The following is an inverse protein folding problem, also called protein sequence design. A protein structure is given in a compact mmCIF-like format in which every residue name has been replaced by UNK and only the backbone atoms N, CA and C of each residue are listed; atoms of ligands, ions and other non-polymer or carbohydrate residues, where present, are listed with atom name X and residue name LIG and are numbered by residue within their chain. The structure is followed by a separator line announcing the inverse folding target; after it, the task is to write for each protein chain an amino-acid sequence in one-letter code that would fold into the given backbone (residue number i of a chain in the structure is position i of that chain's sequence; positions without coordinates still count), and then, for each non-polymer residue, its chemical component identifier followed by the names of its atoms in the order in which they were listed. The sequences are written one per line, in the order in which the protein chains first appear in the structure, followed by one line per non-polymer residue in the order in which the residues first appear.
data_IF_677914152699
#
_entry.id   IF_677914152699
#
_cell.length_a   1.000
_cell.length_b   1.000
_cell.length_c   1.000
_cell.angle_alpha   90.00
_cell.angle_beta   90.00
_cell.angle_gamma   90.00
#
_symmetry.space_group_name_H-M   'P 1'
#
loop_
_entity.id
_entity.type
_entity.pdbx_description
1 polymer ?
#
# COMPACT_ATOMS: atom_id res chain seq x y z
N UNK A 1 2.70 16.63 19.14
CA UNK A 1 3.45 15.78 19.64
C UNK A 1 3.64 15.29 18.58
N UNK A 2 5.37 15.19 18.16
CA UNK A 2 5.73 14.55 16.93
C UNK A 2 5.72 12.60 17.33
N UNK A 3 5.08 12.33 17.00
CA UNK A 3 4.67 10.92 16.70
C UNK A 3 5.83 10.20 15.32
N UNK A 4 6.75 9.62 15.83
CA UNK A 4 7.77 9.08 15.03
C UNK A 4 6.73 8.19 13.94
N UNK A 5 6.94 8.48 13.08
CA UNK A 5 6.16 7.53 11.64
C UNK A 5 6.87 5.98 11.99
N UNK A 6 6.11 5.54 12.59
CA UNK A 6 6.69 4.11 12.38
C UNK A 6 7.08 3.40 11.43
N UNK A 7 8.07 2.89 10.55
CA UNK A 7 9.08 2.65 9.89
C UNK A 7 8.36 1.68 8.63
N UNK A 8 8.10 1.78 7.80
CA UNK A 8 7.66 0.44 6.53
C UNK A 8 8.33 -0.30 6.64
N UNK A 9 8.02 -1.44 6.87
CA UNK A 9 9.01 -2.92 6.66
C UNK A 9 8.65 -3.73 5.50
N UNK A 10 9.70 -4.81 5.06
CA UNK A 10 9.05 -5.45 4.06
C UNK A 10 7.95 -6.41 3.98
N UNK A 11 7.49 -6.89 5.59
CA UNK A 11 5.91 -7.32 5.72
C UNK A 11 4.87 -6.29 5.71
N UNK A 12 4.49 -5.33 6.07
CA UNK A 12 3.66 -4.39 5.33
C UNK A 12 3.96 -3.90 4.59
N UNK A 13 4.96 -3.55 3.40
CA UNK A 13 5.13 -3.46 1.82
C UNK A 13 4.62 -4.65 1.13
N UNK A 14 4.70 -5.81 1.33
CA UNK A 14 4.23 -6.63 0.81
C UNK A 14 2.28 -6.72 1.29
N UNK A 15 2.21 -6.61 2.12
CA UNK A 15 0.76 -6.36 2.31
C UNK A 15 -0.16 -5.34 1.75
N UNK A 16 0.98 -4.30 2.34
CA UNK A 16 0.38 -2.66 0.56
C UNK A 16 0.04 -3.12 -0.35
N UNK A 17 1.19 -4.16 -0.81
CA UNK A 17 1.29 -4.38 -2.63
C UNK A 17 -0.10 -5.70 -2.84
N UNK A 18 -0.33 -6.82 -1.88
CA UNK A 18 -0.94 -7.67 -2.14
C UNK A 18 -2.46 -6.90 -2.60
N UNK A 19 -3.15 -5.75 -1.84
CA UNK A 19 -4.09 -4.67 -2.24
C UNK A 19 -3.95 -4.53 -3.79
N UNK A 20 -2.78 -4.20 -4.39
CA UNK A 20 -2.96 -3.40 -5.83
C UNK A 20 -2.99 -4.87 -6.47
N UNK A 21 -3.14 -6.20 -6.43
CA UNK A 21 -2.89 -7.19 -6.79
C UNK A 21 -3.80 -7.77 -6.53
N UNK A 22 -5.00 -7.25 -6.36
CA UNK A 22 -6.59 -7.55 -5.71
C UNK A 22 -6.65 -8.83 -4.80
N UNK A 23 -5.64 -9.20 -3.49
CA UNK A 23 -5.94 -9.97 -2.40
C UNK A 23 -6.73 -9.18 -1.74
N UNK A 24 -7.33 -10.15 -1.11
CA UNK A 24 -8.46 -9.83 -0.14
C UNK A 24 -7.66 -10.08 1.01
N UNK A 25 -8.40 -9.23 2.20
CA UNK A 25 -7.46 -9.27 3.76
C UNK A 25 -8.78 -8.97 4.15
N UNK A 26 -8.94 -10.74 5.48
CA UNK A 26 -10.23 -10.97 5.54
C UNK A 26 -10.04 -11.20 7.39
N UNK A 27 -11.02 -10.57 7.98
CA UNK A 27 -10.92 -11.05 9.87
C UNK A 27 -11.41 -12.82 9.58
N UNK A 28 -11.10 -13.34 10.64
CA UNK A 28 -11.26 -14.71 11.17
C UNK A 28 -11.81 -14.46 12.60
N UNK A 29 -13.11 -14.62 12.81
CA UNK A 29 -13.90 -14.37 13.83
C UNK A 29 -12.70 -15.79 15.21
N UNK A 30 -12.66 -14.90 15.75
CA UNK A 30 -12.04 -15.26 17.36
C UNK A 30 -10.58 -15.78 17.25
N UNK A 31 -9.93 -15.27 15.81
CA UNK A 31 -8.67 -15.11 15.79
C UNK A 31 -7.73 -14.24 15.95
N UNK A 32 -6.47 -14.77 16.53
CA UNK A 32 -5.39 -13.34 16.35
C UNK A 32 -4.89 -13.17 15.45
N UNK A 33 -5.33 -13.18 13.94
CA UNK A 33 -4.97 -13.20 12.41
C UNK A 33 -6.09 -12.97 11.40
N UNK A 34 -5.55 -12.44 10.38
CA UNK A 34 -6.22 -12.30 9.29
C UNK A 34 -5.71 -12.96 8.25
N UNK A 35 -6.63 -13.88 7.20
CA UNK A 35 -6.43 -14.33 6.07
C UNK A 35 -6.10 -13.36 5.15
N UNK A 36 -5.49 -13.25 4.49
CA UNK A 36 -4.57 -12.92 2.86
C UNK A 36 -5.40 -13.93 1.73
N UNK A 37 -6.43 -13.78 1.13
CA UNK A 37 -6.53 -14.69 0.02
C UNK A 37 -6.27 -13.79 -1.53
N UNK A 38 -5.93 -15.00 -2.01
CA UNK A 38 -5.67 -14.22 -3.68
C UNK A 38 -6.54 -15.37 -4.33
N UNK A 39 -7.28 -14.66 -4.74
CA UNK A 39 -8.46 -15.00 -5.15
C UNK A 39 -8.14 -15.82 -6.77
N UNK A 40 -6.78 -15.31 -7.51
CA UNK A 40 -6.68 -15.96 -8.71
C UNK A 40 -5.83 -17.53 -8.87
N UNK A 41 -5.36 -17.51 -7.38
CA UNK A 41 -4.43 -18.55 -7.82
C UNK A 41 -4.75 -19.17 -6.34
N UNK A 42 -5.74 -18.89 -5.63
CA UNK A 42 -6.31 -19.95 -4.86
C UNK A 42 -5.37 -19.79 -3.36
N UNK A 43 -4.36 -19.38 -2.86
CA UNK A 43 -3.45 -18.97 -2.17
C UNK A 43 -3.77 -18.25 -1.02
N UNK A 44 -3.27 -18.65 0.44
CA UNK A 44 -3.92 -18.23 1.41
C UNK A 44 -2.35 -18.38 2.27
N UNK A 45 -2.26 -16.79 3.03
CA UNK A 45 -1.43 -16.46 4.29
C UNK A 45 -1.98 -15.86 5.21
N UNK A 46 -1.27 -16.02 6.84
CA UNK A 46 -2.01 -15.82 7.53
C UNK A 46 -1.54 -14.40 8.39
N UNK A 47 -1.72 -13.00 7.89
CA UNK A 47 -1.51 -11.51 8.75
C UNK A 47 -1.94 -11.63 10.19
N UNK A 48 -0.95 -11.47 11.42
CA UNK A 48 -1.44 -11.23 12.55
C UNK A 48 -2.07 -9.87 12.90
N UNK A 49 -3.30 -9.95 13.41
CA UNK A 49 -4.07 -9.37 14.00
C UNK A 49 -3.21 -7.81 14.15
N UNK A 50 -2.29 -7.91 15.26
CA UNK A 50 -1.95 -6.31 15.42
C UNK A 50 -1.00 -6.08 14.23
N UNK A 51 -0.69 -6.28 13.25
CA UNK A 51 0.38 -5.87 12.28
C UNK A 51 -1.01 -4.86 11.32
N UNK A 52 -2.19 -5.63 11.29
CA UNK A 52 -3.35 -4.89 10.62
C UNK A 52 -3.77 -4.29 11.25
N UNK A 53 -3.89 -3.92 12.71
CA UNK A 53 -4.15 -3.07 13.76
C UNK A 53 -3.61 -1.99 13.23
N UNK A 54 -2.01 -1.83 13.22
CA UNK A 54 -1.31 -0.73 12.94
C UNK A 54 -1.30 -0.14 11.89
N UNK A 55 -1.19 -1.07 10.98
CA UNK A 55 -1.57 -0.19 9.38
C UNK A 55 -3.03 0.37 9.63
N UNK A 56 -4.18 0.11 10.04
CA UNK A 56 -5.24 0.69 10.33
C UNK A 56 -4.96 2.19 11.07
N UNK A 57 -4.24 1.69 12.74
CA UNK A 57 -3.67 3.05 12.84
C UNK A 57 -3.08 4.27 12.57
N UNK A 58 -2.04 3.52 11.26
CA UNK A 58 -0.82 4.70 10.50
C UNK A 58 -1.91 5.05 9.58
N UNK A 59 -3.51 4.44 8.93
CA UNK A 59 -4.03 5.54 8.08
C UNK A 59 -3.91 4.77 6.94
N UNK A 60 -3.35 2.91 6.80
CA UNK A 60 -2.75 2.78 5.06
C UNK A 60 -4.10 2.06 4.53
N UNK A 61 -4.58 1.45 5.44
CA UNK A 61 -5.19 0.31 5.17
C UNK A 61 -6.88 0.49 6.62
N UNK A 62 -8.00 0.73 5.39
CA UNK A 62 -9.17 0.49 6.64
C UNK A 62 -10.44 -0.70 6.55
N UNK A 63 -10.40 -0.90 7.67
CA UNK A 63 -11.35 -2.17 8.05
C UNK A 63 -12.76 -1.78 7.15
N UNK A 64 -13.23 -2.38 6.46
CA UNK A 64 -14.79 -2.38 6.18
C UNK A 64 -15.63 -3.62 6.91
N UNK A 65 -16.54 -2.55 6.79
CA UNK A 65 -17.64 -3.15 8.42
C UNK A 65 -18.78 -3.70 7.59
N UNK A 66 -19.59 -5.07 6.98
CA UNK A 66 -20.32 -4.94 6.50
C UNK A 66 -21.75 -4.63 7.35
N UNK A 67 -22.66 -4.14 6.28
CA UNK A 67 -23.79 -4.15 7.63
C UNK A 67 -24.50 -5.52 8.37
N UNK A 68 -24.72 -5.33 9.67
CA UNK A 68 -25.30 -6.76 10.68
C UNK A 68 -26.16 -7.58 9.73
N UNK A 69 -26.57 -7.15 8.64
CA UNK A 69 -27.81 -8.02 7.91
C UNK A 69 -27.00 -8.88 6.70
N UNK A 70 -25.95 -8.78 6.67
CA UNK A 70 -25.32 -9.01 5.58
C UNK A 70 -24.39 -10.41 6.20
N UNK A 71 -24.03 -11.60 5.79
CA UNK A 71 -23.23 -12.30 6.24
C UNK A 71 -21.45 -12.60 5.63
N UNK A 72 -21.38 -11.64 5.34
CA UNK A 72 -19.96 -11.29 4.89
C UNK A 72 -18.93 -11.20 5.88
N UNK A 73 -17.55 -11.55 5.69
CA UNK A 73 -15.95 -11.01 7.02
C UNK A 73 -16.01 -9.90 6.72
N UNK A 74 -15.84 -9.57 7.91
CA UNK A 74 -15.47 -7.94 7.98
C UNK A 74 -14.02 -8.05 6.97
N UNK A 75 -13.45 -7.25 5.86
CA UNK A 75 -12.40 -7.11 5.21
C UNK A 75 -11.95 -5.52 5.34
N UNK A 76 -10.41 -5.59 4.74
CA UNK A 76 -9.96 -4.67 4.93
C UNK A 76 -10.16 -3.85 3.27
N UNK A 77 -9.42 -2.75 3.06
CA UNK A 77 -9.28 -2.16 1.64
C UNK A 77 -7.72 -1.48 1.82
N UNK A 78 -7.43 -0.60 0.90
CA UNK A 78 -5.92 0.20 0.73
C UNK A 78 -6.79 1.45 0.57
N UNK A 79 -6.04 2.09 1.33
CA UNK A 79 -5.98 3.73 1.75
C UNK A 79 -5.90 4.44 0.55
N UNK A 80 -5.61 5.97 0.11
CA UNK A 80 -5.15 6.78 -0.44
C UNK A 80 -3.72 7.06 0.18
N UNK A 81 -3.45 7.23 1.59
CA UNK A 81 -2.58 7.21 2.28
C UNK A 81 -1.83 5.77 2.15
N UNK A 82 -2.23 4.47 1.86
CA UNK A 82 -1.54 3.29 2.12
C UNK A 82 -0.79 3.54 0.55
N UNK A 83 -1.60 3.77 -0.55
CA UNK A 83 -0.99 3.93 -1.93
C UNK A 83 0.15 4.86 -2.10
N UNK A 84 0.36 6.44 -1.61
CA UNK A 84 1.31 6.60 -1.42
C UNK A 84 2.09 6.15 -0.82
N UNK A 85 2.31 5.31 0.34
CA UNK A 85 3.44 4.50 0.58
C UNK A 85 3.60 3.88 -0.03
N UNK A 86 3.29 3.16 -0.76
CA UNK A 86 3.62 2.29 -2.08
C UNK A 86 4.65 3.35 -2.92
N UNK A 87 3.80 4.06 -3.71
CA UNK A 87 4.37 4.86 -5.07
C UNK A 87 6.11 5.56 -4.19
N UNK A 88 6.01 5.95 -2.96
CA UNK A 88 7.37 6.52 -2.36
C UNK A 88 8.35 5.52 -2.29
N UNK A 89 8.03 4.22 -2.39
CA UNK A 89 8.68 3.25 -2.71
C UNK A 89 9.39 2.53 -3.98
N UNK A 90 8.21 2.55 -4.87
CA UNK A 90 8.52 2.18 -6.00
C UNK A 90 7.74 3.21 -7.07
N UNK A 91 8.85 4.32 -7.28
CA UNK A 91 8.21 5.60 -8.24
C UNK A 91 8.10 5.02 -9.18
N UNK A 92 6.85 5.67 -9.98
CA UNK A 92 6.06 5.51 -10.84
C UNK A 92 7.62 5.36 -11.70
N UNK A 93 7.88 4.73 -13.20
CA UNK A 93 9.30 4.86 -14.07
C UNK A 93 9.27 6.24 -14.67
N UNK A 94 7.95 6.62 -14.85
CA UNK A 94 7.53 8.51 -15.16
C UNK A 94 8.11 9.51 -14.75
N UNK A 95 8.59 9.46 -13.77
CA UNK A 95 9.51 10.23 -13.03
C UNK A 95 10.86 10.66 -13.26
N UNK A 96 11.57 10.66 -14.59
CA UNK A 96 12.71 10.56 -14.94
C UNK A 96 12.86 10.97 -16.22
N UNK A 97 12.22 12.43 -16.18
CA UNK A 97 12.09 13.67 -17.42
C UNK A 97 11.78 14.83 -17.25
N UNK A 98 11.78 15.63 -16.38
CA UNK A 98 11.29 16.82 -15.80
C UNK A 98 13.03 17.45 -15.93
N UNK A 99 12.80 17.95 -17.51
CA UNK A 99 13.85 18.75 -18.20
C UNK A 99 14.36 19.84 -17.05
N UNK A 100 15.44 20.02 -16.71
CA UNK A 100 16.43 21.31 -16.53
C UNK A 100 17.76 21.22 -16.87
N UNK A 101 17.97 21.96 -17.75
CA UNK A 101 18.86 23.28 -17.62
C UNK A 101 18.94 23.98 -18.97
N UNK A 102 18.18 24.90 -19.00
CA UNK A 102 19.01 26.10 -20.16
C UNK A 102 20.16 26.42 -19.46
N UNK A 103 21.28 26.48 -20.73
CA UNK A 103 22.44 27.36 -20.79
C UNK A 103 22.66 27.33 -22.37
N UNK A 104 22.55 29.12 -22.18
CA UNK A 104 23.42 29.81 -22.33
C UNK A 104 24.60 29.45 -23.87
N UNK A 105 23.45 30.04 -25.62
CA UNK A 105 24.11 30.47 -26.35
C UNK A 105 26.05 30.74 -26.56
N UNK A 106 26.56 29.99 -27.31
CA UNK A 106 27.93 30.53 -27.88
C UNK A 106 27.75 30.32 -29.38
N UNK A 107 28.03 31.48 -30.37
CA UNK A 107 28.16 31.85 -31.36
C UNK A 107 29.84 31.00 -31.87
N UNK A 108 29.59 30.10 -33.14
CA UNK A 108 30.70 30.27 -34.38
C UNK A 108 30.59 30.04 -35.33
N UNK A 109 31.04 31.06 -36.23
CA UNK A 109 31.34 31.19 -37.66
C UNK A 109 32.59 30.67 -37.68
N UNK A 110 32.27 29.91 -39.02
CA UNK A 110 33.25 29.36 -40.25
C UNK A 110 32.97 28.75 -41.39
N UNK A 111 33.03 29.12 -42.66
CA UNK A 111 34.21 29.41 -42.79
C UNK A 111 33.63 29.86 -44.74
#
# INVERSE_FOLDING_TARGET
MSGASKPITPRRLRILNAFTEGDLILEVAGKNYYTQFNARTGKQRKIPRTEVEEMVALGWIRRIIPPASAHRLESCELTEQGRNVLQQRFPPKTALGSVSSEFSKHSRKTA
#
